data_IF_873813097464
#
_entry.id   IF_873813097464
#
_cell.length_a   1.000
_cell.length_b   1.000
_cell.length_c   1.000
_cell.angle_alpha   90.00
_cell.angle_beta   90.00
_cell.angle_gamma   90.00
#
_symmetry.space_group_name_H-M   'P 1'
#
loop_
_entity.id
_entity.type
_entity.pdbx_description
1 polymer ?
#
# COMPACT_ATOMS: atom_id res chain seq x y z
N UNK A 1 5.07 -21.26 4.16
CA UNK A 1 5.05 -20.44 2.72
C UNK A 1 6.23 -19.27 3.02
N UNK A 2 7.64 -18.94 1.76
CA UNK A 2 7.64 -17.61 1.84
C UNK A 2 6.59 -16.85 2.35
N UNK A 3 7.23 -15.11 2.54
CA UNK A 3 6.31 -14.19 2.84
C UNK A 3 6.23 -13.32 1.61
N UNK A 4 6.11 -13.69 0.50
CA UNK A 4 5.55 -13.26 -1.09
C UNK A 4 4.54 -13.64 -1.67
N UNK A 5 3.46 -13.88 -1.17
CA UNK A 5 2.87 -14.39 -1.67
C UNK A 5 1.42 -13.87 -0.33
N UNK A 6 0.44 -13.09 -0.63
CA UNK A 6 -0.68 -12.77 -0.03
C UNK A 6 -2.21 -13.28 -0.65
N UNK A 7 -3.09 -13.23 0.37
CA UNK A 7 -4.24 -14.12 -0.55
C UNK A 7 -4.10 -15.46 -0.11
N UNK A 8 -5.28 -15.84 -0.26
CA UNK A 8 -6.13 -17.79 -0.54
C UNK A 8 -6.35 -18.46 -1.24
N UNK A 9 -7.64 -17.73 -2.22
CA UNK A 9 -7.95 -17.90 -4.12
C UNK A 9 -7.94 -16.55 -4.27
N UNK A 10 -7.21 -15.89 -4.06
CA UNK A 10 -7.05 -14.38 -4.85
C UNK A 10 -5.82 -14.34 -4.39
N UNK A 11 -4.27 -14.79 -4.85
CA UNK A 11 -2.97 -15.12 -4.56
C UNK A 11 -2.33 -14.38 -5.22
N UNK A 12 -1.75 -13.19 -4.84
CA UNK A 12 -0.70 -12.44 -5.73
C UNK A 12 0.61 -12.59 -4.79
N UNK A 13 1.70 -13.75 -5.91
CA UNK A 13 3.06 -13.68 -5.49
C UNK A 13 4.12 -12.90 -6.40
N UNK A 14 4.55 -11.89 -5.48
CA UNK A 14 5.48 -10.81 -6.48
C UNK A 14 6.64 -11.07 -6.01
N UNK A 15 7.57 -10.95 -7.43
CA UNK A 15 8.82 -11.25 -7.93
C UNK A 15 9.89 -9.72 -7.89
N UNK A 16 11.54 -10.33 -8.36
CA UNK A 16 12.02 -9.39 -9.17
C UNK A 16 12.92 -8.38 -8.02
N UNK A 17 13.79 -7.70 -8.26
CA UNK A 17 14.45 -6.81 -7.70
C UNK A 17 14.52 -5.04 -8.02
N UNK A 18 14.56 -4.41 -6.86
CA UNK A 18 14.33 -2.73 -7.42
C UNK A 18 15.39 -2.20 -8.43
N UNK A 19 16.83 -3.35 -8.38
CA UNK A 19 17.83 -2.84 -9.31
C UNK A 19 18.02 -4.16 -10.66
N UNK A 20 17.19 -4.84 -10.27
CA UNK A 20 17.19 -6.29 -11.28
C UNK A 20 16.50 -5.68 -12.93
N UNK A 21 16.87 -6.42 -13.56
CA UNK A 21 16.03 -5.95 -15.03
C UNK A 21 14.34 -6.32 -14.95
N UNK A 22 13.32 -6.76 -14.15
CA UNK A 22 12.42 -6.59 -14.02
C UNK A 22 11.83 -6.41 -12.47
N UNK A 23 10.27 -6.29 -12.40
CA UNK A 23 9.67 -6.87 -11.09
C UNK A 23 8.41 -7.28 -11.46
N UNK A 24 7.48 -7.43 -10.71
CA UNK A 24 5.79 -8.71 -11.48
C UNK A 24 5.57 -9.36 -10.39
N UNK A 25 4.67 -9.75 -10.86
CA UNK A 25 3.36 -10.49 -9.94
C UNK A 25 3.11 -11.51 -10.88
N UNK A 26 2.78 -12.82 -10.25
CA UNK A 26 1.63 -13.97 -10.61
C UNK A 26 0.44 -13.93 -9.88
N UNK A 27 -0.36 -13.41 -10.66
CA UNK A 27 -2.16 -13.81 -9.79
C UNK A 27 -2.76 -14.56 -10.16
N UNK A 28 -3.34 -15.64 -9.14
CA UNK A 28 -3.84 -17.24 -9.18
C UNK A 28 -5.34 -16.75 -8.65
N UNK A 29 -6.01 -17.52 -9.01
CA UNK A 29 -7.45 -17.37 -8.63
C UNK A 29 -8.27 -16.13 -9.59
N UNK A 30 -7.98 -15.12 -9.97
CA UNK A 30 -8.90 -14.27 -10.79
C UNK A 30 -9.91 -14.72 -11.00
N UNK A 31 -11.14 -14.53 -11.50
CA UNK A 31 -12.46 -15.51 -11.99
C UNK A 31 -12.75 -14.85 -13.41
N UNK A 32 -12.83 -15.91 -14.45
CA UNK A 32 -12.92 -16.13 -15.64
C UNK A 32 -13.78 -15.31 -16.47
N UNK A 33 -13.61 -14.36 -16.96
CA UNK A 33 -14.83 -13.40 -17.78
C UNK A 33 -14.80 -12.06 -17.39
N UNK A 34 -13.66 -11.74 -17.09
CA UNK A 34 -13.11 -10.41 -16.05
C UNK A 34 -12.89 -9.48 -17.37
N UNK A 35 -13.62 -8.25 -18.17
CA UNK A 35 -12.96 -7.74 -19.22
C UNK A 35 -11.36 -7.34 -18.64
N UNK A 36 -10.24 -7.35 -19.17
CA UNK A 36 -9.27 -6.70 -18.37
C UNK A 36 -8.42 -5.90 -19.68
N UNK A 37 -8.05 -5.21 -19.51
CA UNK A 37 -6.86 -4.20 -20.42
C UNK A 37 -5.34 -4.21 -19.50
N UNK A 38 -4.18 -3.84 -20.13
CA UNK A 38 -3.09 -2.98 -19.82
C UNK A 38 -3.34 -1.67 -19.02
N UNK A 39 -4.48 -0.92 -20.01
CA UNK A 39 -4.86 0.46 -19.34
C UNK A 39 -5.23 0.21 -18.90
N UNK A 40 -6.61 -0.61 -17.97
CA UNK A 40 -7.44 -0.77 -16.80
C UNK A 40 -6.18 -0.52 -15.73
N UNK A 41 -4.96 -1.56 -15.81
CA UNK A 41 -3.87 -1.38 -14.58
C UNK A 41 -2.87 -0.24 -14.69
N UNK A 42 -2.80 -0.11 -16.09
CA UNK A 42 -2.00 1.06 -16.24
C UNK A 42 -2.40 2.13 -15.45
N UNK A 43 -3.72 2.45 -15.38
CA UNK A 43 -3.86 3.97 -14.41
C UNK A 43 -3.88 4.02 -12.89
N UNK A 44 -3.78 2.92 -12.40
CA UNK A 44 -3.99 2.81 -10.99
C UNK A 44 -2.05 2.74 -10.42
N UNK A 45 -1.31 2.25 -11.33
CA UNK A 45 0.20 2.57 -11.56
C UNK A 45 0.82 3.62 -11.97
N UNK A 46 -0.09 4.71 -12.58
CA UNK A 46 0.23 6.02 -12.74
C UNK A 46 0.07 6.72 -11.76
N UNK A 47 -1.03 6.89 -11.30
CA UNK A 47 -1.50 6.88 -9.36
C UNK A 47 0.02 7.03 -8.54
N UNK A 48 0.61 5.62 -8.82
CA UNK A 48 1.56 5.63 -7.69
C UNK A 48 3.15 5.47 -8.17
N UNK A 49 3.43 6.11 -9.66
CA UNK A 49 4.83 5.83 -10.03
C UNK A 49 5.82 6.91 -9.28
N UNK A 50 6.84 6.97 -9.52
CA UNK A 50 7.54 7.88 -8.84
C UNK A 50 7.96 9.35 -10.38
N UNK A 51 7.93 10.57 -9.51
CA UNK A 51 8.20 11.56 -10.42
C UNK A 51 6.93 12.36 -10.78
N UNK A 52 5.88 11.71 -10.16
CA UNK A 52 4.41 12.42 -10.41
C UNK A 52 4.49 13.95 -10.03
N UNK A 53 5.15 14.46 -9.01
CA UNK A 53 5.43 16.05 -8.39
C UNK A 53 6.52 16.09 -7.85
N UNK A 54 7.15 17.56 -8.01
CA UNK A 54 8.29 17.62 -7.08
C UNK A 54 8.23 17.03 -5.42
N UNK A 55 7.42 17.13 -4.94
CA UNK A 55 7.50 16.34 -3.48
C UNK A 55 7.76 15.00 -3.25
N UNK A 56 7.91 13.94 -4.82
CA UNK A 56 8.01 12.79 -4.24
C UNK A 56 9.67 12.40 -4.95
N UNK A 57 10.24 11.68 -5.12
CA UNK A 57 11.45 11.00 -5.67
C UNK A 57 11.31 11.57 -7.38
N UNK A 58 12.52 11.99 -7.46
CA UNK A 58 13.24 12.26 -8.83
C UNK A 58 13.13 11.13 -9.70
N UNK A 59 13.43 10.06 -9.66
CA UNK A 59 13.52 8.93 -10.33
C UNK A 59 12.42 8.40 -11.22
N UNK A 60 12.94 8.58 -12.44
CA UNK A 60 11.35 8.51 -13.98
C UNK A 60 11.33 6.99 -14.02
N UNK A 61 10.16 6.05 -13.85
CA UNK A 61 9.87 5.12 -14.02
C UNK A 61 8.41 5.18 -14.57
N UNK A 62 8.26 4.64 -15.74
CA UNK A 62 7.04 4.89 -16.43
C UNK A 62 6.05 3.58 -15.60
N UNK A 63 6.54 2.51 -14.91
CA UNK A 63 5.66 1.46 -14.72
C UNK A 63 4.86 1.00 -15.75
N UNK A 64 5.31 0.77 -16.79
CA UNK A 64 4.67 0.21 -17.85
C UNK A 64 4.35 -1.23 -17.95
N UNK A 65 3.05 -1.85 -18.02
CA UNK A 65 3.31 -2.83 -17.56
C UNK A 65 2.92 -3.80 -18.72
N UNK A 66 2.92 -5.34 -18.47
CA UNK A 66 2.75 -5.96 -19.59
C UNK A 66 2.48 -7.76 -18.81
N UNK A 67 1.03 -7.47 -19.57
CA UNK A 67 0.25 -9.08 -19.29
C UNK A 67 0.67 -9.67 -20.15
N UNK A 68 1.78 -10.99 -19.58
CA UNK A 68 2.41 -12.44 -20.40
C UNK A 68 1.73 -13.47 -20.37
N UNK A 69 0.07 -13.61 -19.44
CA UNK A 69 -0.79 -14.95 -19.55
C UNK A 69 -2.12 -13.91 -18.49
N UNK A 70 -3.17 -15.08 -19.05
CA UNK A 70 -4.36 -15.18 -18.55
C UNK A 70 -5.20 -14.52 -18.65
N UNK A 71 -5.22 -14.20 -19.72
CA UNK A 71 -6.10 -13.05 -20.82
C UNK A 71 -6.08 -13.65 -21.88
N UNK A 72 -7.43 -13.59 -22.86
CA UNK A 72 -7.95 -14.15 -24.45
C UNK A 72 -8.64 -13.45 -24.51
N UNK A 73 -8.99 -12.47 -25.73
CA UNK A 73 -10.02 -11.94 -26.21
C UNK A 73 -10.24 -10.76 -25.38
N UNK A 74 -8.96 -10.13 -24.49
CA UNK A 74 -9.63 -9.17 -23.52
C UNK A 74 -9.91 -9.41 -22.17
N UNK A 75 -10.55 -10.96 -22.22
CA UNK A 75 -11.13 -11.42 -20.83
C UNK A 75 -9.91 -12.63 -20.03
N UNK A 76 -10.29 -12.47 -18.74
CA UNK A 76 -9.36 -13.36 -18.11
C UNK A 76 -9.85 -14.84 -18.12
N UNK A 77 -9.00 -15.50 -17.87
CA UNK A 77 -9.05 -16.79 -18.51
C UNK A 77 -9.51 -17.84 -17.48
N UNK A 78 -9.42 -17.72 -16.26
CA UNK A 78 -9.72 -18.18 -14.56
C UNK A 78 -8.44 -19.09 -14.58
N UNK A 79 -6.86 -18.63 -15.22
CA UNK A 79 -5.46 -18.84 -15.47
C UNK A 79 -4.57 -18.21 -14.51
N UNK A 80 -3.51 -18.44 -13.96
CA UNK A 80 -2.68 -17.30 -13.72
C UNK A 80 -2.44 -16.40 -14.52
N UNK A 81 -2.31 -14.77 -14.18
CA UNK A 81 -2.27 -13.78 -14.65
C UNK A 81 -0.66 -13.43 -14.59
N UNK A 82 0.25 -13.29 -15.55
CA UNK A 82 1.37 -12.51 -14.91
C UNK A 82 1.60 -11.36 -15.29
N UNK A 83 1.98 -10.10 -14.52
CA UNK A 83 2.88 -9.40 -14.82
C UNK A 83 3.82 -9.04 -14.80
N UNK A 84 4.51 -7.97 -15.97
CA UNK A 84 5.60 -7.88 -15.85
C UNK A 84 5.85 -6.28 -16.28
N UNK A 85 6.75 -5.62 -15.18
CA UNK A 85 7.34 -4.23 -15.18
C UNK A 85 8.79 -4.18 -15.22
N UNK A 86 9.35 -3.38 -16.58
CA UNK A 86 10.61 -2.93 -16.43
C UNK A 86 11.50 -2.67 -15.86
N UNK A 87 12.85 -2.34 -15.03
CA UNK A 87 13.13 -1.08 -14.45
C UNK A 87 13.75 -0.70 -15.76
N UNK A 88 13.83 0.62 -15.68
CA UNK A 88 14.43 1.33 -16.49
C UNK A 88 15.18 2.63 -16.28
N UNK A 89 15.11 3.03 -15.11
CA UNK A 89 16.09 4.47 -14.52
C UNK A 89 16.65 3.17 -13.23
N UNK A 90 17.42 2.49 -13.05
CA UNK A 90 18.11 1.69 -12.43
C UNK A 90 19.90 2.42 -12.05
N UNK A 91 19.91 3.66 -11.24
CA UNK A 91 21.67 4.24 -11.40
C UNK A 91 22.32 2.97 -10.23
N UNK A 92 22.66 2.16 -10.53
CA UNK A 92 23.25 1.42 -9.42
C UNK A 92 24.97 2.00 -8.86
N UNK A 93 24.96 3.01 -9.57
CA UNK A 93 26.30 3.99 -9.23
C UNK A 93 25.84 4.56 -7.83
N UNK A 94 24.93 5.22 -7.56
CA UNK A 94 24.15 5.54 -6.42
C UNK A 94 24.36 5.12 -4.93
N UNK A 95 24.68 3.88 -5.06
CA UNK A 95 24.19 2.84 -3.78
C UNK A 95 26.33 2.50 -3.10
N UNK A 96 27.20 2.99 -4.36
CA UNK A 96 28.63 2.39 -4.03
C UNK A 96 28.86 2.48 -2.44
N UNK A 97 28.84 3.35 -1.43
CA UNK A 97 29.28 3.56 -0.35
C UNK A 97 28.04 2.73 0.79
N UNK A 98 27.34 1.78 -0.27
CA UNK A 98 26.26 1.18 0.51
C UNK A 98 26.82 -0.39 0.51
N UNK A 99 27.79 -0.76 0.09
CA UNK A 99 28.33 -2.54 -0.32
C UNK A 99 28.77 -2.98 1.23
N UNK A 100 29.36 -2.27 1.84
CA UNK A 100 29.56 -3.03 2.90
C UNK A 100 29.15 -2.06 4.64
N UNK A 101 28.10 -1.75 4.47
CA UNK A 101 27.53 -0.59 5.66
C UNK A 101 26.23 -0.72 5.55
N UNK A 102 25.53 -0.72 6.51
CA UNK A 102 24.04 -0.66 7.20
C UNK A 102 22.83 0.90 6.60
N UNK A 103 22.44 1.09 6.43
CA UNK A 103 21.47 2.48 6.45
C UNK A 103 20.86 1.93 7.83
N UNK A 104 20.94 3.50 8.73
CA UNK A 104 19.91 3.10 10.07
C UNK A 104 18.39 3.37 9.83
N UNK A 105 17.68 2.55 10.11
CA UNK A 105 16.48 2.30 10.23
C UNK A 105 15.71 1.96 8.76
N UNK A 106 16.77 1.58 7.88
CA UNK A 106 16.60 0.34 6.93
C UNK A 106 16.59 -0.66 7.06
N UNK A 107 15.88 -1.78 5.72
CA UNK A 107 16.25 -3.18 6.17
C UNK A 107 17.39 -3.90 5.60
N UNK A 108 18.41 -2.85 5.34
CA UNK A 108 20.33 -3.57 4.93
C UNK A 108 20.10 -4.27 5.91
N UNK A 109 20.76 -4.15 7.15
CA UNK A 109 21.03 -5.26 8.30
C UNK A 109 20.38 -6.74 8.47
N UNK A 110 19.14 -6.15 8.74
CA UNK A 110 17.73 -7.25 8.63
C UNK A 110 18.26 -8.31 7.75
N UNK A 111 18.08 -8.05 6.10
CA UNK A 111 18.33 -8.75 5.10
C UNK A 111 19.43 -9.42 5.22
N UNK A 112 20.80 -8.72 5.74
CA UNK A 112 21.90 -9.42 5.82
C UNK A 112 22.16 -10.36 7.25
N UNK A 113 21.37 -10.05 8.07
CA UNK A 113 21.77 -11.02 9.04
C UNK A 113 20.42 -12.53 9.28
N UNK A 114 19.86 -12.50 7.93
CA UNK A 114 19.00 -13.37 8.21
C UNK A 114 19.46 -14.23 6.29
N UNK A 115 19.56 -13.70 5.46
CA UNK A 115 20.01 -14.20 4.12
C UNK A 115 21.40 -13.91 3.81
N UNK A 116 22.05 -13.71 4.88
CA UNK A 116 23.87 -13.74 4.40
C UNK A 116 24.37 -13.25 2.94
N UNK A 117 23.31 -12.36 2.11
CA UNK A 117 23.24 -12.06 1.07
C UNK A 117 22.48 -11.49 0.48
N UNK A 118 22.66 -9.81 0.40
CA UNK A 118 21.61 -8.82 -0.26
C UNK A 118 22.29 -7.93 -1.27
N UNK A 119 21.38 -7.79 -2.11
CA UNK A 119 21.81 -6.64 -3.25
C UNK A 119 21.32 -5.10 -2.66
N UNK A 120 22.79 -4.22 -2.75
CA UNK A 120 23.19 -3.24 -1.81
C UNK A 120 22.44 -2.28 -2.57
N UNK A 121 21.94 -2.61 -3.96
CA UNK A 121 21.28 -1.47 -4.83
C UNK A 121 20.02 -1.43 -4.50
N UNK A 122 19.72 -0.06 -4.23
CA UNK A 122 18.60 0.27 -3.64
C UNK A 122 17.56 -0.37 -2.75
N UNK A 123 18.31 -1.24 -2.21
CA UNK A 123 17.59 -2.09 -1.63
C UNK A 123 17.09 -3.92 -1.60
N UNK A 124 17.34 -4.25 -2.84
CA UNK A 124 16.55 -5.01 -3.61
C UNK A 124 15.02 -5.33 -3.54
N UNK A 125 14.81 -6.80 -3.03
CA UNK A 125 13.95 -6.93 -1.87
C UNK A 125 12.76 -6.06 -1.26
N UNK A 126 13.90 -5.65 -0.55
CA UNK A 126 13.33 -4.28 0.54
C UNK A 126 12.69 -2.78 0.08
N UNK A 127 12.75 -3.00 -1.20
CA UNK A 127 12.77 -1.45 -2.00
C UNK A 127 10.86 -1.14 -1.98
N UNK A 128 10.77 0.16 -2.23
CA UNK A 128 9.17 0.20 -2.38
C UNK A 128 8.98 0.58 -3.49
N UNK A 129 10.04 -0.16 -4.33
CA UNK A 129 9.93 -0.17 -6.06
C UNK A 129 8.98 -1.60 -6.16
N UNK A 130 9.04 -2.43 -5.11
CA UNK A 130 8.41 -3.79 -5.52
C UNK A 130 6.83 -3.45 -4.65
N UNK A 131 6.27 -2.81 -4.51
CA UNK A 131 4.83 -2.15 -4.39
C UNK A 131 4.09 -1.92 -5.99
N UNK A 132 4.47 -1.75 -6.83
CA UNK A 132 4.03 -1.10 -8.32
C UNK A 132 3.67 -2.77 -8.33
N UNK A 133 4.17 -3.79 -9.05
CA UNK A 133 3.50 -5.40 -8.81
C UNK A 133 1.75 -5.56 -8.02
N UNK A 134 2.16 -5.22 -6.62
CA UNK A 134 0.88 -5.12 -5.43
C UNK A 134 0.03 -3.94 -5.80
N UNK A 135 0.42 -2.73 -7.04
CA UNK A 135 -0.45 -1.96 -7.09
C UNK A 135 -1.25 -2.70 -8.54
N UNK A 136 -0.89 -2.96 -9.24
CA UNK A 136 -1.03 -3.95 -10.42
C UNK A 136 -1.83 -4.90 -10.59
N UNK A 137 -1.67 -6.12 -9.47
CA UNK A 137 -2.45 -7.04 -9.15
C UNK A 137 -3.65 -6.24 -8.33
N UNK A 138 -3.50 -4.93 -7.25
CA UNK A 138 -4.92 -4.81 -6.85
C UNK A 138 -5.55 -3.60 -7.88
N UNK A 139 -5.25 -3.10 -8.90
CA UNK A 139 -6.09 -2.31 -9.85
C UNK A 139 -7.04 -3.98 -10.36
N UNK A 140 -6.74 -5.03 -10.70
CA UNK A 140 -7.45 -6.29 -11.06
C UNK A 140 -8.41 -6.67 -9.83
N UNK A 141 -8.26 -6.44 -8.79
CA UNK A 141 -9.19 -6.48 -7.65
C UNK A 141 -10.31 -5.20 -8.08
N UNK A 142 -9.45 -3.86 -8.02
CA UNK A 142 -10.55 -2.96 -7.37
C UNK A 142 -11.67 -2.66 -8.44
N UNK A 143 -10.92 -3.40 -9.86
CA UNK A 143 -12.56 -3.48 -11.13
C UNK A 143 -13.13 -4.53 -10.83
N UNK A 144 -12.50 -6.04 -10.32
CA UNK A 144 -13.70 -7.26 -10.31
C UNK A 144 -14.58 -6.54 -8.78
N UNK A 145 -13.88 -5.77 -7.98
CA UNK A 145 -14.87 -5.81 -7.09
C UNK A 145 -16.00 -4.66 -6.90
N UNK A 146 -15.48 -3.59 -7.80
CA UNK A 146 -16.31 -2.50 -8.39
C UNK A 146 -17.86 -2.99 -9.64
N UNK A 147 -17.43 -4.31 -10.37
CA UNK A 147 -18.48 -4.94 -11.12
C UNK A 147 -19.08 -5.22 -10.62
N UNK A 148 -18.86 -6.11 -9.63
CA UNK A 148 -19.67 -7.17 -8.97
C UNK A 148 -20.19 -6.83 -7.62
N UNK A 149 -19.46 -5.76 -6.85
CA UNK A 149 -20.58 -4.88 -5.66
C UNK A 149 -20.90 -3.69 -5.72
N UNK A 150 -20.38 -3.27 -6.53
CA UNK A 150 -19.99 -1.68 -6.65
C UNK A 150 -19.06 -0.99 -5.27
N UNK A 151 -18.19 -1.86 -4.98
CA UNK A 151 -17.11 -1.29 -4.11
C UNK A 151 -16.24 -0.71 -5.05
N UNK A 152 -16.30 0.56 -4.32
CA UNK A 152 -15.47 1.98 -4.36
C UNK A 152 -14.31 1.81 -3.11
N UNK A 153 -13.11 2.01 -3.51
CA UNK A 153 -11.89 1.88 -2.78
C UNK A 153 -11.05 3.16 -3.10
N UNK A 154 -11.09 3.89 -2.01
CA UNK A 154 -10.60 5.67 -1.80
C UNK A 154 -9.82 5.61 -0.91
N UNK A 155 -8.40 6.15 -0.71
CA UNK A 155 -7.43 6.56 0.23
C UNK A 155 -7.08 8.02 0.15
N UNK A 156 -6.80 8.53 0.82
CA UNK A 156 -6.45 9.79 0.70
C UNK A 156 -5.51 10.04 2.47
N UNK A 157 -4.54 11.03 2.10
CA UNK A 157 -3.52 11.32 3.33
C UNK A 157 -4.29 12.46 4.50
N UNK A 158 -4.28 11.91 5.62
CA UNK A 158 -4.67 12.63 6.74
C UNK A 158 -4.16 13.32 8.11
N UNK A 159 -2.69 13.26 7.93
CA UNK A 159 -1.62 13.79 8.46
C UNK A 159 -0.26 13.98 7.57
N UNK A 160 0.68 15.01 7.21
CA UNK A 160 1.73 14.91 6.88
C UNK A 160 2.32 15.19 8.46
N UNK A 161 3.48 14.92 8.81
CA UNK A 161 4.17 15.13 10.03
C UNK A 161 3.47 15.32 11.04
N UNK A 162 3.29 16.88 11.62
CA UNK A 162 2.82 17.33 12.66
C UNK A 162 0.91 18.17 11.84
N UNK A 163 1.50 18.58 10.55
CA UNK A 163 0.21 19.18 9.83
C UNK A 163 -1.29 17.95 9.64
N UNK A 164 -1.99 18.33 10.39
CA UNK A 164 -3.54 17.50 10.13
C UNK A 164 -4.44 17.86 8.92
N UNK A 165 -5.08 17.22 8.35
CA UNK A 165 -5.56 17.54 6.92
C UNK A 165 -7.11 17.24 7.33
N UNK A 166 -8.11 18.10 7.91
CA UNK A 166 -9.25 17.41 8.35
C UNK A 166 -10.42 17.19 6.69
N UNK A 167 -10.77 16.07 6.77
CA UNK A 167 -11.57 15.31 5.27
C UNK A 167 -12.59 16.63 4.91
N UNK A 168 -12.57 17.30 4.00
CA UNK A 168 -13.48 17.91 3.53
C UNK A 168 -14.40 17.29 2.37
N UNK A 169 -13.45 16.70 1.07
CA UNK A 169 -14.36 16.36 -0.18
C UNK A 169 -13.57 15.03 -0.64
N UNK A 170 -13.93 14.44 -1.51
CA UNK A 170 -12.77 13.22 -2.58
C UNK A 170 -12.74 14.02 -3.35
N UNK A 171 -13.43 15.31 -3.97
CA UNK A 171 -13.23 15.58 -5.34
C UNK A 171 -11.70 15.98 -5.57
N UNK A 172 -11.15 16.66 -4.18
CA UNK A 172 -9.79 17.28 -4.59
C UNK A 172 -8.82 16.05 -4.23
N UNK A 173 -8.74 15.42 -3.75
CA UNK A 173 -7.66 14.31 -3.93
C UNK A 173 -6.94 13.83 -4.77
N UNK A 174 -8.01 13.43 -5.60
CA UNK A 174 -6.76 13.20 -7.09
C UNK A 174 -6.51 14.63 -7.92
N UNK A 175 -6.65 15.53 -7.25
CA UNK A 175 -6.63 17.18 -7.95
C UNK A 175 -4.97 17.53 -7.54
N UNK A 176 -4.48 16.96 -6.03
CA UNK A 176 -3.05 17.59 -5.41
C UNK A 176 -2.07 16.56 -5.34
N UNK A 177 -0.92 17.25 -5.34
CA UNK A 177 0.38 16.17 -5.05
C UNK A 177 0.80 15.52 -4.09
N UNK A 178 -0.57 15.73 -2.72
CA UNK A 178 -0.35 14.53 -1.30
C UNK A 178 -1.64 14.13 -1.48
N UNK A 179 -2.74 13.48 -2.31
CA UNK A 179 -3.72 13.30 -1.57
C UNK A 179 -4.61 13.88 -0.45
N UNK A 180 -4.61 15.06 -0.62
CA UNK A 180 -5.28 15.81 0.47
C UNK A 180 -6.53 15.88 0.50
N UNK A 181 -7.75 15.56 1.13
CA UNK A 181 -8.92 16.09 0.69
C UNK A 181 -9.50 17.64 1.31
N UNK A 182 -8.72 18.08 1.98
CA UNK A 182 -8.66 19.57 1.97
C UNK A 182 -7.70 20.52 0.31
N UNK A 183 -8.52 21.63 -0.42
CA UNK A 183 -7.12 22.06 -0.77
C UNK A 183 -7.12 23.34 -0.15
N UNK A 184 -7.35 23.23 0.45
CA UNK A 184 -6.63 24.84 1.57
C UNK A 184 -5.81 24.63 2.49
N UNK A 185 -5.46 23.39 2.74
CA UNK A 185 -3.75 23.12 3.02
C UNK A 185 -2.98 22.70 2.71
N UNK A 186 -2.83 22.60 0.91
CA UNK A 186 -1.72 22.30 -0.15
C UNK A 186 -0.47 23.21 0.07
N UNK A 187 -1.18 24.55 0.46
CA UNK A 187 0.00 25.80 0.38
C UNK A 187 0.84 25.41 1.53
N UNK A 188 0.27 24.95 2.41
CA UNK A 188 1.10 24.51 3.61
C UNK A 188 2.06 23.46 4.35
N UNK A 189 1.21 21.94 3.23
CA UNK A 189 2.21 21.11 2.65
C UNK A 189 3.21 21.53 2.21
N UNK A 190 3.00 21.62 1.11
CA UNK A 190 4.24 22.47 -0.03
C UNK A 190 5.35 23.15 0.88
N UNK A 191 5.32 23.92 1.75
CA UNK A 191 6.10 24.87 2.30
C UNK A 191 6.82 23.83 2.86
N UNK A 192 6.19 23.27 3.81
CA UNK A 192 7.01 21.95 4.76
C UNK A 192 7.63 21.33 4.17
N UNK A 193 7.29 20.47 3.08
CA UNK A 193 8.40 19.77 2.65
C UNK A 193 9.22 20.29 1.85
N UNK A 194 9.17 21.91 1.18
CA UNK A 194 10.36 22.17 0.84
C UNK A 194 11.15 22.68 1.67
N UNK A 195 11.29 23.20 3.25
CA UNK A 195 11.74 23.20 4.53
C UNK A 195 12.49 21.91 4.11
N UNK A 196 11.62 20.68 4.91
CA UNK A 196 12.34 19.47 4.88
C UNK A 196 13.61 18.78 3.74
N UNK A 197 12.80 19.43 2.27
CA UNK A 197 14.02 18.70 1.55
C UNK A 197 15.49 19.83 1.57
N UNK A 198 15.53 21.17 2.56
CA UNK A 198 16.56 22.09 2.29
C UNK A 198 17.15 21.65 3.53
N UNK A 199 16.43 20.98 4.78
CA UNK A 199 17.51 20.03 5.64
C UNK A 199 17.65 19.08 4.94
N UNK A 200 17.42 18.39 4.19
CA UNK A 200 17.83 16.70 3.54
C UNK A 200 17.67 15.99 4.84
N UNK A 201 16.33 16.11 5.46
CA UNK A 201 15.42 15.06 6.24
C UNK A 201 14.27 14.92 5.17
N UNK A 202 13.47 13.71 6.12
CA UNK A 202 12.51 13.12 5.90
C UNK A 202 11.05 13.24 7.13
N UNK A 203 10.24 12.72 6.41
CA UNK A 203 8.96 12.78 7.65
C UNK A 203 7.69 12.04 7.50
N UNK A 204 6.71 11.46 8.08
CA UNK A 204 5.85 10.68 8.17
C UNK A 204 4.96 10.75 8.17
N UNK A 205 4.12 10.12 8.15
CA UNK A 205 2.51 10.25 7.43
C UNK A 205 1.54 9.56 7.71
N UNK A 206 0.03 10.12 8.11
CA UNK A 206 -1.21 8.90 8.60
C UNK A 206 -1.52 9.21 7.31
N UNK A 207 -2.22 7.46 6.55
CA UNK A 207 -2.85 7.61 5.64
C UNK A 207 -4.42 7.27 5.98
N UNK A 208 -5.63 7.50 5.19
CA UNK A 208 -6.86 6.34 5.35
C UNK A 208 -7.46 6.09 3.82
N UNK A 209 -7.34 4.70 4.52
CA UNK A 209 -8.72 4.00 2.76
C UNK A 209 -10.07 3.63 3.39
N UNK A 210 -10.59 4.08 2.77
CA UNK A 210 -12.05 3.59 2.87
C UNK A 210 -12.61 2.55 1.46
N UNK A 211 -13.13 1.67 1.50
CA UNK A 211 -14.15 0.82 1.13
C UNK A 211 -15.43 0.98 1.23
N UNK A 212 -16.00 1.37 0.32
CA UNK A 212 -17.62 1.70 0.31
C UNK A 212 -18.52 0.48 -0.51
N UNK A 213 -19.25 0.02 -0.02
CA UNK A 213 -20.39 -0.58 -0.70
C UNK A 213 -19.79 -1.87 -0.43
N UNK A 214 -18.95 -2.13 0.75
CA UNK A 214 -18.83 -3.41 0.67
C UNK A 214 -20.11 -4.77 1.36
N UNK A 215 -20.24 -5.76 0.70
CA UNK A 215 -21.43 -6.64 1.00
C UNK A 215 -20.90 -6.92 2.16
N UNK A 216 -21.82 -7.11 3.16
CA UNK A 216 -21.94 -7.74 4.66
C UNK A 216 -21.25 -9.32 4.39
N UNK A 217 -20.89 -9.90 5.89
CA UNK A 217 -20.30 -11.03 5.33
C UNK A 217 -19.16 -11.71 4.95
N UNK A 218 -18.47 -10.78 4.54
CA UNK A 218 -16.73 -10.81 3.86
C UNK A 218 -16.36 -11.18 5.47
N UNK A 219 -15.30 -12.47 5.86
CA UNK A 219 -14.10 -12.46 6.63
C UNK A 219 -14.86 -13.51 7.53
N UNK A 220 -14.06 -14.15 8.37
CA UNK A 220 -13.80 -15.05 8.99
C UNK A 220 -14.30 -14.94 10.72
N UNK A 221 -14.74 -15.93 11.41
CA UNK A 221 -15.45 -15.71 12.73
C UNK A 221 -14.19 -15.62 13.63
N UNK A 222 -13.01 -16.64 13.58
CA UNK A 222 -12.02 -16.30 14.67
C UNK A 222 -10.49 -16.41 13.80
N UNK A 223 -10.32 -16.93 12.65
CA UNK A 223 -9.18 -17.28 12.54
C UNK A 223 -9.26 -16.62 10.57
N UNK A 224 -8.30 -15.92 9.99
CA UNK A 224 -8.85 -15.23 8.76
C UNK A 224 -9.21 -14.07 9.37
N UNK A 225 -10.22 -13.86 10.12
CA UNK A 225 -10.77 -12.08 10.17
C UNK A 225 -10.56 -10.85 9.47
N UNK A 226 -11.94 -10.25 8.90
CA UNK A 226 -11.06 -9.37 7.82
C UNK A 226 -10.59 -8.63 8.35
N UNK A 227 -10.69 -7.88 9.56
CA UNK A 227 -9.35 -6.99 10.55
C UNK A 227 -8.59 -7.41 10.20
N UNK A 228 -8.12 -8.91 10.74
CA UNK A 228 -6.57 -9.45 10.91
C UNK A 228 -6.14 -9.49 9.26
N UNK A 229 -6.36 -10.09 8.52
CA UNK A 229 -6.01 -9.92 7.11
C UNK A 229 -5.51 -8.92 6.79
N UNK A 230 -6.36 -7.67 6.71
CA UNK A 230 -6.15 -6.23 6.37
C UNK A 230 -4.81 -5.84 6.94
N UNK A 231 -5.24 -6.08 8.51
CA UNK A 231 -4.30 -5.39 9.55
C UNK A 231 -2.47 -6.12 8.75
N UNK A 232 -2.54 -7.41 8.40
CA UNK A 232 -1.35 -8.14 8.27
C UNK A 232 -0.76 -7.88 6.84
N UNK A 233 -2.10 -7.63 5.36
CA UNK A 233 -1.33 -6.88 4.34
C UNK A 233 -1.56 -5.56 4.56
N UNK A 234 -1.71 -4.64 5.04
CA UNK A 234 -1.17 -3.46 5.45
C UNK A 234 -0.01 -2.90 6.08
N UNK A 235 0.34 -3.93 7.04
CA UNK A 235 1.58 -4.22 8.10
C UNK A 235 2.53 -4.47 6.88
N UNK A 236 2.45 -5.60 5.74
CA UNK A 236 3.02 -5.81 4.79
C UNK A 236 4.10 -4.02 4.09
N UNK A 237 3.15 -3.53 3.61
CA UNK A 237 3.61 -2.41 3.32
C UNK A 237 4.87 -1.86 3.74
N UNK A 238 5.68 -1.19 2.73
CA UNK A 238 6.92 -0.63 3.33
C UNK A 238 6.61 0.57 4.48
N UNK A 239 7.27 0.72 5.34
CA UNK A 239 7.52 2.15 6.37
C UNK A 239 6.05 2.01 6.95
N UNK A 240 5.48 1.36 6.90
CA UNK A 240 4.17 1.41 7.94
C UNK A 240 4.44 0.75 9.54
N UNK A 241 4.09 1.18 10.40
CA UNK A 241 4.44 1.27 11.94
C UNK A 241 2.91 0.98 12.65
N UNK A 242 1.70 1.37 12.23
CA UNK A 242 0.62 0.94 12.59
C UNK A 242 -0.43 0.84 11.79
N UNK A 243 -1.16 0.15 12.30
CA UNK A 243 -3.05 -0.02 11.10
C UNK A 243 -3.69 0.06 12.39
N UNK A 244 -4.74 0.80 12.33
CA UNK A 244 -6.23 1.16 13.06
C UNK A 244 -7.42 0.42 11.98
N UNK A 245 -8.11 -0.04 12.36
CA UNK A 245 -10.05 -0.21 12.03
C UNK A 245 -10.58 0.96 12.58
N UNK A 246 -11.47 1.42 11.79
CA UNK A 246 -12.36 2.34 12.69
C UNK A 246 -12.10 3.15 13.47
N UNK A 247 -12.27 2.96 14.47
CA UNK A 247 -12.14 4.14 15.66
C UNK A 247 -10.62 4.07 16.41
N UNK A 248 -10.06 2.52 16.14
CA UNK A 248 -9.01 2.26 16.56
C UNK A 248 -8.38 2.28 18.10
N UNK A 249 -7.29 2.84 17.88
CA UNK A 249 -6.62 3.45 19.50
C UNK A 249 -7.77 4.55 20.18
N UNK A 250 -8.72 5.27 19.38
CA UNK A 250 -9.43 6.21 20.01
C UNK A 250 -10.99 5.40 20.77
N UNK A 251 -11.10 3.89 20.82
CA UNK A 251 -11.84 3.24 20.96
C UNK A 251 -11.63 2.91 22.60
N UNK A 252 -10.51 2.88 22.83
CA UNK A 252 -9.95 3.47 24.65
C UNK A 252 -10.54 4.08 25.44
N UNK A 253 -11.04 5.17 24.77
CA UNK A 253 -11.13 6.55 25.53
C UNK A 253 -13.15 6.16 25.90
N UNK A 254 -13.67 5.42 25.01
CA UNK A 254 -14.85 5.25 24.98
C UNK A 254 -15.61 4.21 25.56
N UNK A 255 -16.70 5.06 26.32
CA UNK A 255 -17.46 3.93 26.87
C UNK A 255 -17.95 2.87 25.82
N UNK A 256 -18.71 1.79 26.18
CA UNK A 256 -19.15 0.64 25.79
C UNK A 256 -20.88 1.53 25.10
N UNK A 257 -21.20 2.02 25.42
CA UNK A 257 -22.88 2.82 25.13
C UNK A 257 -22.19 3.89 24.05
N UNK A 258 -21.09 4.39 24.40
CA UNK A 258 -20.51 5.24 22.88
C UNK A 258 -19.87 4.74 21.63
N UNK A 259 -18.65 3.75 21.76
CA UNK A 259 -18.80 2.83 21.21
C UNK A 259 -19.54 1.53 20.20
N UNK A 260 -20.01 1.74 20.96
CA UNK A 260 -21.78 0.49 19.83
C UNK A 260 -22.26 1.16 18.94
N UNK A 261 -22.04 0.47 17.83
CA UNK A 261 -22.32 1.00 16.61
C UNK A 261 -24.04 0.60 16.91
N UNK A 262 -24.86 1.42 17.28
CA UNK A 262 -26.34 0.88 17.36
C UNK A 262 -26.99 0.60 16.44
N UNK A 263 -27.83 -0.35 15.99
CA UNK A 263 -28.24 -0.82 14.97
C UNK A 263 -29.96 -0.40 14.64
N UNK A 264 -30.53 0.00 13.49
CA UNK A 264 -31.52 0.55 13.28
C UNK A 264 -32.33 0.03 12.29
N UNK A 265 -33.72 -0.05 12.24
CA UNK A 265 -34.46 -0.14 10.85
C UNK A 265 -33.85 -0.32 9.39
N UNK A 266 -33.28 0.90 9.38
CA UNK A 266 -32.63 2.04 8.29
C UNK A 266 -31.37 1.43 8.56
N UNK A 267 -30.69 0.96 9.26
CA UNK A 267 -29.08 0.50 8.89
C UNK A 267 -28.23 1.04 10.43
N UNK A 268 -27.01 1.14 10.52
CA UNK A 268 -26.20 1.33 11.79
C UNK A 268 -26.29 3.17 12.09
N UNK A 269 -26.01 3.74 12.90
CA UNK A 269 -26.03 4.75 13.68
C UNK A 269 -24.74 5.59 13.24
N UNK A 270 -23.62 4.51 13.85
CA UNK A 270 -22.45 5.03 13.62
C UNK A 270 -21.38 4.38 13.36
N UNK A 271 -20.29 4.24 13.06
CA UNK A 271 -19.33 3.07 12.28
C UNK A 271 -18.01 3.15 12.57
N UNK A 272 -17.95 2.76 14.51
CA UNK A 272 -16.75 3.12 15.20
C UNK A 272 -15.96 1.39 15.41
N UNK A 273 -16.39 0.85 14.69
CA UNK A 273 -16.33 -0.78 14.24
C UNK A 273 -15.38 -0.73 12.95
N UNK A 274 -15.48 0.33 12.56
CA UNK A 274 -15.04 0.56 11.02
C UNK A 274 -15.38 0.00 9.88
N UNK A 275 -16.49 -0.61 10.30
CA UNK A 275 -17.05 -2.18 9.15
C UNK A 275 -17.13 -3.24 8.83
N UNK A 276 -16.44 -3.56 10.71
CA UNK A 276 -16.36 -5.22 10.79
C UNK A 276 -16.89 -5.33 12.05
N UNK A 277 -17.62 -6.49 12.51
CA UNK A 277 -18.23 -7.12 13.20
C UNK A 277 -17.85 -8.56 13.43
N UNK A 278 -17.00 -8.58 14.83
CA UNK A 278 -16.71 -9.89 15.03
C UNK A 278 -15.72 -10.91 14.02
N UNK A 279 -14.67 -10.16 13.44
CA UNK A 279 -14.52 -10.26 12.00
C UNK A 279 -14.57 -10.21 10.65
N UNK A 280 -15.74 -10.13 10.81
CA UNK A 280 -16.91 -10.51 9.33
C UNK A 280 -17.28 -8.96 8.94
N UNK A 281 -17.58 -8.27 8.10
CA UNK A 281 -18.12 -7.33 7.38
C UNK A 281 -19.50 -7.02 7.61
N UNK A 282 -19.70 -6.00 7.93
CA UNK A 282 -21.27 -5.98 8.76
C UNK A 282 -21.88 -5.08 7.45
N UNK A 283 -21.45 -4.39 6.49
CA UNK A 283 -22.10 -3.82 5.34
C UNK A 283 -22.02 -2.55 5.29
N UNK A 284 -21.22 -2.08 5.99
CA UNK A 284 -20.76 -0.30 6.14
C UNK A 284 -19.44 -0.46 5.74
N UNK A 285 -19.00 1.07 5.57
CA UNK A 285 -17.66 1.36 4.86
C UNK A 285 -16.52 0.84 5.79
N UNK A 286 -15.92 0.43 5.05
CA UNK A 286 -14.47 -0.84 5.76
C UNK A 286 -13.72 0.65 5.67
N UNK A 287 -13.27 0.73 6.78
CA UNK A 287 -12.34 2.38 7.11
C UNK A 287 -11.02 1.34 7.68
N UNK A 288 -9.93 2.06 7.12
CA UNK A 288 -7.91 1.76 8.00
C UNK A 288 -7.57 3.34 7.99
N UNK A 289 -6.84 2.49 8.95
CA UNK A 289 -5.79 4.03 8.90
C UNK A 289 -4.30 3.67 9.36
N UNK A 290 -3.33 4.24 8.45
CA UNK A 290 -2.28 3.63 9.00
C UNK A 290 -1.03 4.69 9.22
N UNK A 291 0.25 4.47 9.87
CA UNK A 291 0.82 5.31 10.26
C UNK A 291 2.24 4.69 9.36
N UNK A 292 2.93 6.06 8.78
CA UNK A 292 3.65 5.63 7.65
C UNK A 292 5.25 6.29 8.07
N UNK A 293 5.99 5.43 8.92
CA UNK A 293 7.22 6.27 9.24
C UNK A 293 8.27 7.11 8.16
N UNK A 294 8.82 8.06 8.75
CA UNK A 294 9.58 8.84 7.85
C UNK A 294 10.70 8.21 7.10
N UNK A 295 11.27 8.37 6.23
CA UNK A 295 12.01 7.66 5.12
C UNK A 295 13.38 7.24 5.71
N UNK A 296 13.70 6.07 5.81
CA UNK A 296 15.21 5.92 6.26
C UNK A 296 16.64 6.36 5.39
N UNK A 297 16.43 6.67 4.19
CA UNK A 297 17.49 7.17 3.43
C UNK A 297 17.34 8.78 3.25
N UNK A 298 18.09 9.42 4.09
CA UNK A 298 17.90 11.10 4.44
C UNK A 298 19.77 11.24 4.23
N UNK A 299 20.20 12.74 3.44
CA UNK A 299 21.40 13.04 3.38
C UNK A 299 21.75 13.44 4.87
N UNK A 300 21.39 13.66 5.86
CA UNK A 300 22.18 13.59 7.02
C UNK A 300 22.88 12.66 7.28
N UNK A 301 23.98 13.12 7.81
CA UNK A 301 24.96 12.08 8.02
C UNK A 301 24.70 10.94 9.88
N UNK A 302 24.66 9.87 9.85
CA UNK A 302 24.26 9.41 11.09
C UNK A 302 25.22 8.07 11.24
N UNK A 303 25.18 7.46 12.40
CA UNK A 303 26.10 6.79 13.20
C UNK A 303 25.63 5.42 12.46
N UNK A 304 26.61 4.34 11.56
CA UNK A 304 26.32 3.19 11.91
C UNK A 304 27.29 2.12 11.58
N UNK A 305 27.68 0.88 11.23
CA UNK A 305 27.86 0.06 11.14
C UNK A 305 28.41 -0.47 10.10
N UNK A 306 30.09 -0.98 9.46
CA UNK A 306 30.30 -2.01 8.49
C UNK A 306 29.54 -3.12 8.56
N UNK A 307 29.84 -4.25 7.82
CA UNK A 307 30.00 -5.59 7.78
C UNK A 307 30.55 -6.37 9.25
N UNK A 308 31.76 -6.20 8.97
CA UNK A 308 33.01 -6.62 10.01
C UNK A 308 32.41 -5.88 11.36
N UNK A 309 31.60 -5.06 11.76
CA UNK A 309 31.05 -4.58 13.12
C UNK A 309 32.19 -3.21 13.13
N UNK A 310 33.08 -2.63 12.41
CA UNK A 310 33.77 -1.20 12.91
C UNK A 310 32.22 0.34 12.82
N UNK A 311 32.77 0.95 13.62
CA UNK A 311 31.58 2.08 14.04
C UNK A 311 32.24 3.13 12.84
N UNK A 312 30.87 3.68 12.10
CA UNK A 312 31.12 4.34 10.84
C UNK A 312 30.23 5.15 10.85
N UNK A 313 30.61 6.51 10.09
CA UNK A 313 29.63 7.43 9.93
C UNK A 313 28.86 7.42 8.62
N UNK A 314 27.20 7.42 8.01
CA UNK A 314 26.91 7.51 7.25
C UNK A 314 25.36 8.27 6.45
N UNK A 315 25.64 8.44 5.34
CA UNK A 315 24.83 9.02 4.91
C UNK A 315 24.34 8.85 3.26
N UNK A 316 22.82 9.01 3.01
CA UNK A 316 22.46 8.79 1.98
C UNK A 316 22.48 9.97 0.93
N UNK A 317 22.82 9.49 -0.37
CA UNK A 317 23.10 10.65 -1.02
C UNK A 317 21.86 10.25 -2.65
N UNK A 318 20.98 9.18 -2.64
CA UNK A 318 20.26 8.91 -3.50
C UNK A 318 18.93 9.84 -3.79
N UNK A 319 18.06 9.19 -4.57
CA UNK A 319 16.82 9.83 -4.77
C UNK A 319 15.80 9.58 -4.31
N UNK A 320 15.25 9.81 -3.05
CA UNK A 320 14.50 9.27 -2.09
C UNK A 320 13.53 10.26 -1.95
N UNK A 321 11.95 9.64 -1.89
CA UNK A 321 10.79 10.42 -0.97
C UNK A 321 11.19 10.67 0.25
N UNK A 322 11.05 12.42 0.37
CA UNK A 322 11.07 13.20 1.66
C UNK A 322 9.96 12.31 2.81
N UNK A 323 8.93 11.81 1.99
CA UNK A 323 7.66 11.08 2.74
C UNK A 323 7.27 10.33 1.71
N UNK A 324 7.06 8.91 1.96
CA UNK A 324 6.80 7.85 1.38
C UNK A 324 5.21 7.33 1.36
N UNK A 325 4.57 8.02 2.22
CA UNK A 325 3.34 8.51 2.57
C UNK A 325 1.80 9.02 1.63
N UNK A 326 3.03 9.67 0.95
CA UNK A 326 2.45 10.48 -0.72
C UNK A 326 1.78 9.15 -1.91
N UNK A 327 3.20 8.54 -1.90
CA UNK A 327 2.87 7.22 -2.57
C UNK A 327 2.30 5.89 -2.41
N UNK A 328 2.30 6.04 -0.65
CA UNK A 328 1.59 4.72 -0.10
C UNK A 328 0.09 4.55 0.25
N UNK A 329 -0.23 5.59 -0.43
CA UNK A 329 -1.72 6.18 -0.50
C UNK A 329 -2.16 4.89 -1.56
N UNK A 330 -2.28 5.43 -2.79
CA UNK A 330 -2.77 4.47 -3.92
C UNK A 330 -2.16 2.68 -3.97
N UNK A 331 -1.41 2.37 -2.94
CA UNK A 331 -0.64 1.27 -2.68
C UNK A 331 -1.73 0.49 -1.25
N UNK A 332 -1.70 1.36 -0.91
CA UNK A 332 -2.71 0.97 0.74
C UNK A 332 -4.41 0.59 0.21
N UNK A 333 -4.89 1.61 -0.76
CA UNK A 333 -6.15 0.95 -2.07
C UNK A 333 -5.80 -0.24 -2.42
N UNK A 334 -4.91 -0.54 -3.10
CA UNK A 334 -4.35 -1.78 -3.69
C UNK A 334 -4.48 -2.78 -2.76
N UNK A 335 -3.88 -2.86 -1.71
CA UNK A 335 -3.65 -3.78 -0.91
C UNK A 335 -4.97 -4.25 0.03
N UNK A 336 -5.99 -3.44 0.35
CA UNK A 336 -7.34 -3.47 0.73
C UNK A 336 -8.10 -3.97 -0.36
N UNK A 337 -8.38 -3.43 -1.39
CA UNK A 337 -8.61 -4.80 -2.73
C UNK A 337 -8.50 -5.85 -2.86
N UNK A 338 -7.18 -6.20 -2.62
CA UNK A 338 -6.68 -7.65 -2.03
C UNK A 338 -7.35 -8.73 -1.49
N UNK A 339 -7.07 -7.77 -0.46
CA UNK A 339 -8.04 -8.45 0.76
C UNK A 339 -9.47 -8.51 0.19
N UNK A 340 -10.16 -8.06 0.29
CA UNK A 340 -11.53 -7.67 0.17
C UNK A 340 -11.80 -8.40 -1.41
N UNK A 341 -11.25 -8.54 -2.01
CA UNK A 341 -11.63 -9.51 -3.50
C UNK A 341 -11.37 -11.39 -2.43
N UNK A 342 -9.77 -11.49 -2.01
CA UNK A 342 -9.86 -12.80 -1.61
C UNK A 342 -11.10 -13.51 -0.65
N UNK A 343 -11.47 -12.29 0.18
CA UNK A 343 -12.62 -12.75 1.15
C UNK A 343 -13.69 -13.01 0.48
N UNK A 344 -14.47 -11.84 -0.67
CA UNK A 344 -15.33 -12.34 -1.36
C UNK A 344 -15.35 -13.38 -2.79
N UNK A 345 -14.40 -13.96 -2.69
CA UNK A 345 -13.77 -15.34 -3.42
C UNK A 345 -14.52 -16.60 -2.29
N UNK A 346 -13.70 -15.89 -0.99
CA UNK A 346 -13.50 -17.43 0.12
C UNK A 346 -15.14 -17.33 0.21
N UNK A 347 -15.87 -16.26 0.53
CA UNK A 347 -18.08 -15.99 0.63
C UNK A 347 -18.63 -17.02 -0.12
N UNK A 348 -18.05 -16.92 -1.40
CA UNK A 348 -19.06 -17.10 -2.36
C UNK A 348 -18.68 -18.78 -2.66
N UNK A 349 -17.86 -19.38 -2.17
CA UNK A 349 -17.03 -20.96 -2.00
C UNK A 349 -17.99 -21.52 -1.31
N UNK A 350 -17.81 -20.43 -0.04
CA UNK A 350 -18.21 -21.74 1.49
C UNK A 350 -20.00 -21.19 1.81
N UNK A 351 -20.46 -20.26 1.22
CA UNK A 351 -21.72 -19.62 0.94
C UNK A 351 -22.13 -19.33 0.03
N UNK A 352 -21.93 -19.69 -1.11
CA UNK A 352 -22.40 -19.75 -2.53
C UNK A 352 -22.54 -17.92 -2.74
N UNK A 353 -23.72 -17.46 -3.67
CA UNK A 353 -23.91 -16.12 -4.17
C UNK A 353 -24.61 -15.77 -3.00
N UNK A 354 -23.85 -14.52 -2.63
CA UNK A 354 -24.79 -13.72 -1.80
C UNK A 354 -25.71 -13.11 -1.94
N UNK A 355 -27.31 -13.27 -1.25
CA UNK A 355 -28.31 -12.79 -1.52
C UNK A 355 -28.10 -11.27 -1.42
#
# INVERSE_FOLDING_TARGET
MSGNTLGKLFCVTNYGESHGPAIGAVIDGCPPGLELSAEDIQFELDRRRPGTSRHVTQRREPDEVEILSGLYEGRTTGTPISLLIRNTDARSKDYGNLLDTFRPGHADYTYWKKFENRDPRGGGRSSARLTAPTVAAGAIAKKWLREQYGVLIRGYMSQLGPIRIPFQTWDSVADNPFYAPNPGIVPELEAYMDELRKEGDSIGARIEVVAENVPAGLGEPLYDRLDADIAHAMMGLNAVKGVSIGAGFESITQKGSEHGDAIYADGFGSNHAGGVLGGISSGQDVTVSLAIKPTSSIRTMRPSITRSGEAIEVQTLGRHDPCVGIRATPIAEALLAIVLMDHALRQRAQCGLTR
#
